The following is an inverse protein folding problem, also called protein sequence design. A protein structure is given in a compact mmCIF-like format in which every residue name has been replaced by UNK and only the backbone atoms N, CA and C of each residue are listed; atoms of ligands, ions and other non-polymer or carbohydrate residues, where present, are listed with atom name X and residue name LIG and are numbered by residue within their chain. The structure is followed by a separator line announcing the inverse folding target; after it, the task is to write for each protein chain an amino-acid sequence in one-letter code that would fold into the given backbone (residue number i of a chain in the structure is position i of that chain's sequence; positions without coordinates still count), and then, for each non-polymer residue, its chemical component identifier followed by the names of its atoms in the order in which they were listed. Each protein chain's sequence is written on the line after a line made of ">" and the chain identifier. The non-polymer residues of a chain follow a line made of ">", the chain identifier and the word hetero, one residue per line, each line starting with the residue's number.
data_IF_504983507545
#
_entry.id   IF_504983507545
#
_cell.length_a   1.000
_cell.length_b   1.000
_cell.length_c   1.000
_cell.angle_alpha   90.00
_cell.angle_beta   90.00
_cell.angle_gamma   90.00
#
_symmetry.space_group_name_H-M   'P 1'
#
loop_
_entity.id
_entity.type
_entity.pdbx_description
1 polymer ?
#
# COMPACT_ATOMS: atom_id res chain seq x y z
N UNK A 1 -22.27 -9.67 18.35
CA UNK A 1 -23.17 -10.08 17.31
C UNK A 1 -22.12 -11.66 16.72
N UNK A 2 -22.99 -12.78 16.93
CA UNK A 2 -22.03 -13.61 16.33
C UNK A 2 -21.72 -13.24 14.76
N UNK A 3 -22.87 -12.68 13.73
CA UNK A 3 -22.27 -12.57 12.62
C UNK A 3 -21.35 -11.97 12.08
N UNK A 4 -20.87 -11.43 13.13
CA UNK A 4 -19.65 -10.05 13.13
C UNK A 4 -18.42 -10.77 13.33
N UNK A 5 -18.08 -11.79 13.88
CA UNK A 5 -17.25 -12.47 14.53
C UNK A 5 -16.92 -13.69 13.34
N UNK A 6 -17.91 -14.46 12.30
CA UNK A 6 -18.14 -14.78 11.19
C UNK A 6 -17.59 -13.82 10.32
N UNK A 7 -18.42 -13.01 9.79
CA UNK A 7 -17.74 -12.11 8.98
C UNK A 7 -16.14 -11.84 9.10
N UNK A 8 -15.70 -11.73 10.04
CA UNK A 8 -14.20 -11.08 10.05
C UNK A 8 -13.43 -12.39 10.16
N UNK A 9 -13.68 -13.58 10.93
CA UNK A 9 -13.39 -15.09 10.21
C UNK A 9 -13.11 -15.55 8.62
N UNK A 10 -13.96 -15.46 8.14
CA UNK A 10 -14.14 -15.02 6.25
C UNK A 10 -13.05 -14.20 6.31
N UNK A 11 -13.06 -13.03 6.67
CA UNK A 11 -12.09 -11.72 5.79
C UNK A 11 -10.73 -12.58 6.45
N UNK A 12 -10.40 -12.86 7.72
CA UNK A 12 -9.40 -13.50 7.51
C UNK A 12 -8.80 -14.44 6.75
N UNK A 13 -9.00 -15.43 6.85
CA UNK A 13 -9.03 -16.69 6.14
C UNK A 13 -9.11 -16.59 4.37
N UNK A 14 -10.05 -15.44 4.00
CA UNK A 14 -9.56 -15.18 2.37
C UNK A 14 -8.07 -14.16 2.25
N UNK A 15 -7.66 -13.69 3.09
CA UNK A 15 -6.27 -12.54 3.23
C UNK A 15 -5.35 -13.48 3.79
N UNK A 16 -5.50 -14.70 4.25
CA UNK A 16 -4.45 -15.82 4.54
C UNK A 16 -4.45 -16.42 2.70
N UNK A 17 -5.30 -16.41 2.47
CA UNK A 17 -5.45 -17.30 1.00
C UNK A 17 -4.73 -16.47 0.28
N UNK A 18 -5.41 -15.30 -0.08
CA UNK A 18 -4.16 -14.32 -1.15
C UNK A 18 -2.93 -14.05 -0.81
N UNK A 19 -2.63 -13.90 0.83
CA UNK A 19 -0.65 -14.50 0.88
C UNK A 19 -0.54 -15.63 0.53
N UNK A 20 -0.91 -16.84 0.67
CA UNK A 20 -0.33 -17.62 0.06
C UNK A 20 -0.43 -18.35 -1.70
N UNK A 21 -1.86 -17.18 -2.27
CA UNK A 21 -1.29 -17.01 -3.50
C UNK A 21 -0.21 -16.11 -3.97
N UNK A 22 0.25 -15.15 -3.09
CA UNK A 22 1.13 -14.26 -3.55
C UNK A 22 2.63 -14.85 -3.96
N UNK A 23 2.88 -16.00 -3.09
CA UNK A 23 3.97 -16.62 -3.30
C UNK A 23 3.66 -17.94 -4.43
N UNK A 24 3.01 -17.96 -5.27
CA UNK A 24 2.78 -18.59 -6.37
C UNK A 24 2.45 -18.16 -7.37
N UNK A 25 1.71 -16.73 -7.61
CA UNK A 25 1.69 -15.81 -8.79
C UNK A 25 2.79 -15.15 -8.89
N UNK A 26 3.65 -15.02 -8.59
CA UNK A 26 5.26 -13.70 -8.97
C UNK A 26 5.30 -14.20 -10.55
N UNK A 27 5.35 -12.37 -11.01
CA UNK A 27 5.74 -12.10 -12.30
C UNK A 27 7.26 -11.88 -12.32
N UNK A 28 8.25 -12.58 -12.86
CA UNK A 28 9.38 -12.03 -12.77
C UNK A 28 9.56 -11.25 -14.57
N UNK A 29 9.85 -10.28 -14.76
CA UNK A 29 9.81 -9.69 -15.69
C UNK A 29 11.19 -8.37 -15.51
N UNK A 30 11.71 -7.62 -16.43
CA UNK A 30 12.38 -6.89 -16.88
C UNK A 30 12.67 -6.10 -15.48
N UNK A 31 11.62 -5.39 -14.64
CA UNK A 31 11.71 -4.99 -13.57
C UNK A 31 12.42 -5.16 -12.75
N UNK A 32 12.79 -6.76 -12.24
CA UNK A 32 13.77 -7.40 -11.67
C UNK A 32 15.35 -6.54 -11.48
N UNK A 33 15.54 -6.26 -12.71
CA UNK A 33 16.88 -5.60 -12.68
C UNK A 33 16.82 -4.47 -12.38
N UNK A 34 15.86 -3.34 -12.51
CA UNK A 34 15.43 -2.27 -11.53
C UNK A 34 15.71 -2.06 -10.12
N UNK A 35 14.69 -2.83 -9.69
CA UNK A 35 14.06 -2.96 -8.13
C UNK A 35 15.37 -3.66 -7.42
N UNK A 36 15.27 -5.10 -8.14
CA UNK A 36 16.15 -5.88 -7.01
C UNK A 36 17.48 -6.03 -7.34
N UNK A 37 18.25 -5.76 -8.33
CA UNK A 37 19.63 -5.80 -8.50
C UNK A 37 19.85 -4.70 -8.07
N UNK A 38 19.29 -3.54 -8.27
CA UNK A 38 19.65 -2.66 -7.42
C UNK A 38 20.10 -2.68 -5.94
N UNK A 39 19.02 -3.04 -5.17
CA UNK A 39 18.56 -3.72 -4.00
C UNK A 39 20.33 -4.36 -3.68
N UNK A 40 20.33 -5.39 -4.35
CA UNK A 40 21.43 -6.24 -4.23
C UNK A 40 22.85 -5.55 -4.36
N UNK A 41 23.10 -4.66 -5.34
CA UNK A 41 24.25 -3.92 -5.79
C UNK A 41 24.53 -2.89 -4.71
N UNK A 42 23.73 -2.13 -4.06
CA UNK A 42 23.63 -1.51 -3.03
C UNK A 42 23.78 -1.92 -1.73
N UNK A 43 23.78 -3.56 -1.29
CA UNK A 43 24.34 -4.29 -0.28
C UNK A 43 25.20 -4.52 -0.61
N UNK A 44 25.76 -5.05 -1.64
CA UNK A 44 27.21 -5.42 -1.91
C UNK A 44 28.27 -4.08 -1.71
N UNK A 45 27.91 -3.27 -2.62
CA UNK A 45 29.20 -1.96 -2.51
C UNK A 45 28.65 -1.41 -1.39
N UNK A 46 27.55 -1.20 -1.17
CA UNK A 46 27.35 0.68 0.33
C UNK A 46 27.11 1.26 0.03
N UNK A 47 26.78 1.32 -1.36
CA UNK A 47 26.52 2.38 -2.04
C UNK A 47 25.31 2.80 -3.27
N UNK A 48 24.24 3.69 -3.32
CA UNK A 48 23.25 3.74 -4.31
C UNK A 48 23.58 3.75 -5.90
N UNK A 49 23.21 2.82 -6.94
CA UNK A 49 23.58 3.41 -8.42
C UNK A 49 25.20 3.54 -8.63
N UNK A 50 26.16 3.11 -7.94
CA UNK A 50 27.61 2.77 -8.49
C UNK A 50 27.42 2.53 -9.99
N UNK A 51 26.53 1.12 -9.91
CA UNK A 51 26.60 0.32 -11.21
C UNK A 51 25.19 0.10 -12.38
N UNK A 52 25.45 0.44 -13.27
CA UNK A 52 24.22 -0.16 -14.71
C UNK A 52 24.15 -1.14 -14.37
N UNK A 53 22.76 -1.77 -13.67
CA UNK A 53 22.87 -2.98 -13.52
C UNK A 53 22.20 -3.66 -14.77
N UNK A 54 22.09 -3.28 -15.53
CA UNK A 54 21.99 -3.86 -17.54
C UNK A 54 23.52 -4.12 -17.92
N UNK A 55 24.19 -2.99 -18.01
CA UNK A 55 25.22 -3.06 -18.30
C UNK A 55 26.54 -3.67 -17.44
N UNK A 56 26.55 -3.63 -16.31
CA UNK A 56 27.39 -4.00 -15.45
C UNK A 56 28.91 -2.58 -15.38
N UNK A 57 28.45 -1.66 -16.09
CA UNK A 57 29.67 -0.89 -16.00
C UNK A 57 29.36 0.48 -14.84
N UNK A 58 30.48 0.97 -14.51
CA UNK A 58 30.24 1.95 -13.82
C UNK A 58 28.97 3.38 -14.19
N UNK A 59 28.31 4.00 -13.09
CA UNK A 59 27.50 5.17 -13.56
C UNK A 59 28.30 6.20 -13.72
N UNK A 60 28.64 7.11 -14.27
CA UNK A 60 29.60 7.90 -14.11
C UNK A 60 28.33 9.71 -14.30
N UNK A 61 27.81 9.46 -14.71
CA UNK A 61 26.37 10.70 -14.65
C UNK A 61 25.02 9.80 -14.48
N UNK A 62 24.19 10.65 -14.08
CA UNK A 62 22.71 10.40 -13.51
C UNK A 62 21.89 11.33 -14.36
N UNK A 63 21.65 11.02 -15.83
CA UNK A 63 20.65 11.50 -16.32
C UNK A 63 19.61 10.49 -16.97
N UNK A 64 18.80 11.10 -17.75
CA UNK A 64 18.02 10.32 -18.23
C UNK A 64 16.72 9.52 -17.83
N UNK A 65 17.28 7.91 -17.99
CA UNK A 65 16.22 6.67 -17.22
C UNK A 65 16.76 6.27 -15.61
N UNK A 66 17.74 6.93 -15.26
CA UNK A 66 18.34 7.09 -14.27
C UNK A 66 17.80 7.91 -12.83
N UNK A 67 17.49 8.61 -13.54
CA UNK A 67 17.31 9.47 -12.80
C UNK A 67 16.06 9.31 -12.34
N UNK A 68 15.52 8.46 -12.52
CA UNK A 68 13.85 7.75 -11.72
C UNK A 68 14.13 6.93 -10.58
N UNK A 69 15.20 6.60 -10.74
CA UNK A 69 15.74 5.03 -9.94
C UNK A 69 16.94 6.19 -8.78
N UNK A 70 17.37 7.50 -9.01
CA UNK A 70 17.85 8.41 -7.74
C UNK A 70 16.78 8.47 -7.21
N UNK A 71 15.70 8.67 -7.02
CA UNK A 71 14.71 9.69 -6.33
C UNK A 71 13.68 8.12 -6.10
N UNK A 72 14.30 6.95 -5.74
CA UNK A 72 13.38 5.88 -6.43
C UNK A 72 13.76 5.64 -4.52
N UNK A 73 13.04 5.65 -3.52
CA UNK A 73 13.92 5.00 -2.78
C UNK A 73 13.73 3.35 -1.96
N UNK A 74 12.82 3.06 -2.82
CA UNK A 74 12.25 1.63 -2.84
C UNK A 74 13.23 0.28 -3.02
N UNK A 75 14.76 0.54 -3.50
CA UNK A 75 15.27 -0.46 -3.99
C UNK A 75 16.54 -0.30 -2.98
N UNK A 76 16.65 1.07 -1.83
CA UNK A 76 17.63 1.47 -1.08
C UNK A 76 16.70 1.10 0.34
N UNK A 77 15.59 0.98 0.57
CA UNK A 77 14.68 0.54 1.45
C UNK A 77 14.70 -0.82 2.08
N UNK A 78 15.01 -1.55 0.54
CA UNK A 78 14.95 -3.40 0.73
C UNK A 78 16.33 -3.47 0.94
N UNK A 79 17.56 -2.91 0.54
CA UNK A 79 18.86 -2.59 1.09
C UNK A 79 19.00 -2.61 2.27
N UNK A 80 18.58 -1.54 2.69
CA UNK A 80 18.33 -1.25 4.65
C UNK A 80 18.06 -2.35 5.12
N UNK A 81 17.16 -3.08 5.09
CA UNK A 81 16.21 -4.10 5.06
C UNK A 81 17.14 -5.43 5.30
N UNK A 82 17.30 -5.60 4.11
CA UNK A 82 18.34 -6.90 4.24
C UNK A 82 19.50 -6.48 4.90
N UNK A 83 20.20 -5.74 4.98
CA UNK A 83 21.57 -5.39 6.21
C UNK A 83 21.24 -5.61 7.36
N UNK A 84 19.58 -5.58 7.65
CA UNK A 84 19.37 -4.82 9.59
C UNK A 84 18.88 -6.66 9.76
N UNK A 85 18.43 -7.00 8.84
CA UNK A 85 18.25 -8.69 8.81
C UNK A 85 19.11 -10.22 8.67
N UNK A 86 20.43 -9.78 8.18
CA UNK A 86 20.85 -10.26 7.37
C UNK A 86 20.26 -11.53 5.99
N UNK A 87 18.93 -10.85 5.98
CA UNK A 87 18.24 -11.80 4.41
C UNK A 87 18.83 -11.18 3.18
N UNK A 88 18.91 -11.79 2.46
CA UNK A 88 19.60 -10.89 0.74
C UNK A 88 18.23 -10.29 0.73
N UNK A 89 18.95 -9.53 -0.07
CA UNK A 89 17.66 -8.33 -1.05
C UNK A 89 16.95 -8.85 -1.77
N UNK A 90 17.39 -9.99 -2.49
CA UNK A 90 16.22 -10.84 -3.66
C UNK A 90 15.03 -11.04 -2.77
N UNK A 91 15.62 -12.32 -1.74
CA UNK A 91 14.76 -12.53 -1.07
C UNK A 91 13.40 -11.99 0.15
N UNK A 92 14.28 -10.96 0.18
CA UNK A 92 13.52 -9.83 1.18
C UNK A 92 12.27 -9.10 0.18
N UNK A 93 12.51 -8.58 -1.12
CA UNK A 93 11.59 -8.29 -2.12
C UNK A 93 10.65 -9.42 -2.51
N UNK A 94 11.58 -10.44 -2.63
CA UNK A 94 10.21 -11.01 -3.50
C UNK A 94 9.53 -12.36 -2.43
N UNK A 95 9.81 -12.71 -1.30
CA UNK A 95 9.35 -13.47 -0.18
C UNK A 95 8.66 -12.66 0.91
N UNK A 96 9.36 -11.69 1.27
CA UNK A 96 9.16 -11.44 2.94
C UNK A 96 8.63 -10.24 2.60
N UNK A 97 8.45 -8.91 2.22
CA UNK A 97 7.75 -7.86 1.69
C UNK A 97 6.29 -8.12 1.52
N UNK A 98 6.32 -8.69 0.42
CA UNK A 98 4.85 -8.82 -0.15
C UNK A 98 3.78 -9.87 0.63
N UNK A 99 3.87 -10.38 1.89
CA UNK A 99 3.16 -10.57 2.52
C UNK A 99 2.58 -9.63 3.68
N UNK A 100 3.50 -9.20 4.09
CA UNK A 100 3.75 -8.00 4.86
C UNK A 100 2.68 -6.67 4.63
N UNK A 101 3.27 -6.44 3.14
CA UNK A 101 2.35 -5.06 2.46
C UNK A 101 0.88 -5.90 1.84
N UNK A 102 0.58 -6.77 1.96
CA UNK A 102 -0.33 -7.53 1.62
C UNK A 102 -1.67 -7.05 3.19
N UNK A 103 -0.64 -8.14 4.22
CA UNK A 103 -1.16 -7.42 5.63
C UNK A 103 -1.16 -6.46 6.17
N UNK A 104 -0.62 -5.16 5.35
CA UNK A 104 -0.74 -3.96 5.95
C UNK A 104 -1.69 -3.45 4.56
N UNK A 105 -2.02 -3.93 3.65
CA UNK A 105 -3.09 -3.25 2.94
C UNK A 105 -4.97 -3.42 3.68
N UNK A 106 -4.29 -4.94 4.00
CA UNK A 106 -6.34 -5.76 4.40
C UNK A 106 -6.08 -4.36 5.36
N UNK A 107 -5.36 -4.12 6.65
CA UNK A 107 -5.34 -3.28 7.73
C UNK A 107 -5.83 -2.18 7.46
N UNK A 108 -5.63 -1.85 6.29
CA UNK A 108 -5.53 -0.05 5.74
C UNK A 108 -7.12 0.14 5.37
N UNK A 109 -7.71 -1.17 4.32
CA UNK A 109 -8.70 -1.03 3.77
C UNK A 109 -10.16 -1.33 5.12
N UNK A 110 -9.44 -2.44 6.02
CA UNK A 110 -10.38 -2.20 7.17
C UNK A 110 -10.81 -1.13 7.94
N UNK A 111 -9.76 -0.30 7.96
CA UNK A 111 -9.82 1.02 8.76
C UNK A 111 -10.45 1.90 7.46
N UNK A 112 -10.31 1.52 6.40
CA UNK A 112 -11.40 2.68 4.79
C UNK A 112 -12.94 2.38 5.37
N UNK A 113 -13.11 0.78 5.45
CA UNK A 113 -14.33 0.22 5.89
C UNK A 113 -14.87 0.66 7.38
N UNK A 114 -14.26 1.37 7.83
CA UNK A 114 -14.36 1.28 9.25
C UNK A 114 -15.10 2.82 9.17
N UNK A 115 -14.72 3.88 8.16
CA UNK A 115 -14.99 5.03 7.91
C UNK A 115 -16.53 5.17 7.14
N UNK A 116 -16.72 3.91 6.39
CA UNK A 116 -17.77 3.86 5.37
C UNK A 116 -18.99 3.02 6.16
N UNK A 117 -18.74 2.30 7.05
CA UNK A 117 -19.68 1.18 7.52
C UNK A 117 -19.76 1.16 9.24
N UNK A 118 -20.90 1.10 9.70
CA UNK A 118 -21.19 1.30 11.25
C UNK A 118 -21.03 0.30 11.56
N UNK A 119 -21.74 -1.13 11.01
CA UNK A 119 -21.76 -2.67 11.19
C UNK A 119 -20.10 -3.48 10.89
N UNK A 120 -19.99 -4.02 11.84
CA UNK A 120 -18.40 -4.68 11.16
C UNK A 120 -19.20 -5.72 9.93
N UNK A 121 -19.97 -6.67 9.96
CA UNK A 121 -20.01 -7.89 9.38
C UNK A 121 -19.93 -6.85 7.82
N UNK A 122 -20.66 -5.41 7.51
CA UNK A 122 -20.34 -4.64 6.16
C UNK A 122 -18.81 -4.49 5.87
N UNK A 123 -18.38 -4.23 7.04
CA UNK A 123 -16.94 -3.94 6.85
C UNK A 123 -15.58 -4.82 6.50
N UNK A 124 -16.45 -6.34 6.90
CA UNK A 124 -15.52 -7.78 6.59
C UNK A 124 -16.31 -7.90 4.91
N UNK A 125 -17.33 -7.53 4.92
CA UNK A 125 -18.02 -8.18 3.18
C UNK A 125 -17.13 -7.32 2.18
N UNK A 126 -17.08 -5.60 2.71
CA UNK A 126 -16.31 -4.87 1.86
C UNK A 126 -14.98 -5.30 1.82
N UNK A 127 -14.11 -5.67 2.51
CA UNK A 127 -12.62 -6.27 2.50
C UNK A 127 -12.87 -7.17 1.91
N UNK A 128 -13.76 -8.93 2.28
CA UNK A 128 -13.51 -9.64 1.47
C UNK A 128 -14.02 -9.37 -0.31
N UNK A 129 -14.96 -8.56 -0.47
CA UNK A 129 -15.14 -8.47 -1.97
C UNK A 129 -14.01 -7.84 -2.88
N UNK A 130 -13.26 -6.68 -2.03
CA UNK A 130 -12.06 -6.10 -2.48
C UNK A 130 -10.67 -7.07 -2.46
N UNK A 131 -10.66 -8.18 -1.58
CA UNK A 131 -9.68 -9.28 -1.70
C UNK A 131 -9.84 -10.17 -3.14
N UNK A 132 -11.27 -10.60 -3.31
CA UNK A 132 -11.85 -11.29 -4.09
C UNK A 132 -11.85 -11.09 -5.45
N UNK A 133 -11.54 -9.41 -5.34
CA UNK A 133 -11.25 -8.60 -6.73
C UNK A 133 -9.88 -8.88 -7.18
N UNK A 134 -9.00 -8.64 -6.28
CA UNK A 134 -7.60 -8.58 -6.66
C UNK A 134 -7.01 -10.10 -6.68
N UNK A 135 -7.69 -10.92 -6.15
CA UNK A 135 -7.26 -12.24 -6.47
C UNK A 135 -7.71 -13.03 -7.81
N UNK A 136 -8.84 -12.53 -8.70
CA UNK A 136 -9.48 -12.73 -9.43
C UNK A 136 -9.56 -11.80 -10.88
N UNK A 137 -9.08 -10.47 -10.77
CA UNK A 137 -8.88 -9.46 -11.75
C UNK A 137 -7.65 -8.94 -12.65
N UNK A 138 -7.12 -10.15 -12.66
CA UNK A 138 -5.51 -10.44 -13.12
C UNK A 138 -5.30 -10.46 -14.53
N UNK A 139 -6.41 -10.05 -15.50
CA UNK A 139 -6.21 -10.33 -16.80
C UNK A 139 -5.17 -9.50 -17.50
N UNK A 140 -4.68 -8.66 -17.27
CA UNK A 140 -3.81 -7.41 -17.33
C UNK A 140 -2.95 -6.90 -16.84
N UNK A 141 -1.92 -6.81 -17.15
CA UNK A 141 -0.22 -5.72 -16.55
C UNK A 141 -0.22 -4.87 -16.15
N UNK A 142 -1.61 -4.20 -16.34
CA UNK A 142 -1.72 -2.98 -16.08
C UNK A 142 -2.59 -2.36 -15.20
N UNK A 143 -3.16 -3.41 -14.84
CA UNK A 143 -4.75 -3.45 -13.74
C UNK A 143 -4.10 -2.95 -12.13
N UNK A 144 -5.19 -3.10 -11.23
CA UNK A 144 -4.89 -2.74 -10.14
C UNK A 144 -4.39 -4.00 -9.57
N UNK A 145 -5.15 -5.13 -9.75
CA UNK A 145 -4.78 -6.43 -9.51
C UNK A 145 -3.90 -7.13 -9.26
N UNK A 146 -3.15 -6.96 -10.80
CA UNK A 146 -1.79 -7.69 -11.21
C UNK A 146 -1.18 -6.60 -10.24
N UNK A 147 -0.94 -5.52 -10.28
CA UNK A 147 0.11 -4.95 -9.31
C UNK A 147 -0.16 -5.17 -7.74
N UNK A 148 -0.83 -5.73 -7.07
CA UNK A 148 -1.43 -6.22 -5.96
C UNK A 148 -0.34 -7.54 -5.98
N UNK A 149 -0.87 -8.60 -6.29
CA UNK A 149 -0.60 -9.97 -6.45
C UNK A 149 0.55 -10.26 -6.90
N UNK A 150 0.72 -9.90 -7.95
CA UNK A 150 1.85 -10.64 -9.02
C UNK A 150 3.29 -9.45 -9.29
N UNK A 151 3.17 -8.45 -8.43
CA UNK A 151 4.26 -7.12 -8.67
C UNK A 151 4.02 -6.37 -7.29
N UNK A 152 3.39 -6.65 -6.20
CA UNK A 152 3.68 -6.19 -5.28
C UNK A 152 5.19 -5.74 -4.81
N UNK A 153 6.28 -6.63 -5.08
CA UNK A 153 7.60 -6.40 -4.58
C UNK A 153 7.84 -5.11 -5.36
N UNK A 154 7.62 -4.17 -6.52
CA UNK A 154 7.59 -3.19 -6.71
C UNK A 154 7.29 -1.84 -6.00
N UNK A 155 7.96 -0.74 -6.21
CA UNK A 155 7.55 0.33 -5.30
C UNK A 155 6.56 0.94 -6.09
N UNK A 156 5.93 1.03 -7.06
CA UNK A 156 4.88 1.41 -8.03
C UNK A 156 3.92 0.65 -7.54
N UNK A 157 3.92 -0.31 -7.30
CA UNK A 157 2.96 -1.57 -7.27
C UNK A 157 2.43 -0.90 -5.55
N UNK A 158 3.68 -1.21 -4.33
CA UNK A 158 3.16 -1.26 -3.06
C UNK A 158 2.84 0.29 -3.30
N UNK A 159 2.96 1.39 -3.63
CA UNK A 159 2.42 3.14 -3.41
C UNK A 159 1.35 2.67 -3.74
N UNK A 160 0.47 2.18 -5.03
CA UNK A 160 -1.21 1.75 -5.82
C UNK A 160 -1.52 1.02 -4.75
N UNK A 161 -1.22 -0.31 -3.67
CA UNK A 161 -2.05 -0.79 -3.27
C UNK A 161 -1.81 -0.71 -1.56
N UNK A 162 -0.97 0.07 -1.19
CA UNK A 162 -0.85 0.24 0.08
C UNK A 162 -0.63 2.26 0.54
N UNK A 163 0.37 2.56 -0.11
CA UNK A 163 0.08 4.01 0.03
C UNK A 163 -1.06 4.96 -0.61
N UNK A 164 -1.01 4.47 -1.43
CA UNK A 164 -2.97 5.75 -1.81
C UNK A 164 -3.87 5.22 -1.25
N UNK A 165 -4.44 3.81 -0.60
CA UNK A 165 -5.54 3.57 -0.05
C UNK A 165 -4.90 4.30 1.69
N UNK A 166 -3.60 4.63 1.97
CA UNK A 166 -3.35 4.80 3.51
C UNK A 166 -3.32 6.63 3.39
N UNK A 167 -3.38 7.03 2.57
CA UNK A 167 -3.24 8.45 1.95
C UNK A 167 -4.92 8.83 1.82
N UNK A 168 -5.81 7.79 1.19
CA UNK A 168 -7.54 8.08 1.13
C UNK A 168 -7.71 7.92 2.76
N UNK A 169 -7.38 6.77 3.38
CA UNK A 169 -7.84 6.56 4.71
C UNK A 169 -7.77 8.24 5.38
N UNK A 170 -6.54 8.28 5.46
CA UNK A 170 -5.76 9.83 5.96
C UNK A 170 -6.54 10.93 5.99
N UNK A 171 -6.90 11.07 4.58
CA UNK A 171 -7.98 12.40 3.95
C UNK A 171 -9.45 12.18 4.66
N UNK A 172 -9.98 10.52 4.79
CA UNK A 172 -11.65 10.83 5.15
C UNK A 172 -11.22 11.03 6.76
N UNK A 173 -10.09 10.90 7.07
CA UNK A 173 -10.53 10.70 9.02
C UNK A 173 -9.66 12.53 9.01
N UNK A 174 -9.34 13.04 7.87
CA UNK A 174 -9.08 14.60 8.46
C UNK A 174 -10.81 15.42 8.09
N UNK A 175 -11.15 15.11 6.62
CA UNK A 175 -12.43 15.35 6.48
C UNK A 175 -13.48 15.61 7.90
N UNK A 176 -13.99 14.12 8.38
CA UNK A 176 -14.42 13.86 9.38
C UNK A 176 -13.97 14.75 10.99
N UNK A 177 -12.82 15.07 10.81
CA UNK A 177 -12.38 15.81 12.07
C UNK A 177 -12.52 17.41 11.61
N UNK A 178 -12.70 17.95 10.77
CA UNK A 178 -13.41 19.39 10.34
C UNK A 178 -14.35 19.45 10.77
N UNK A 179 -15.03 20.72 11.54
CA UNK A 179 -16.08 21.40 12.05
C UNK A 179 -17.16 21.17 10.67
N UNK A 180 -18.15 20.63 10.72
CA UNK A 180 -19.26 20.72 10.00
C UNK A 180 -19.97 22.26 9.73
N UNK A 181 -19.54 22.97 8.73
CA UNK A 181 -19.39 24.59 8.48
C UNK A 181 -21.21 24.73 8.72
N UNK A 182 -21.94 23.39 8.73
CA UNK A 182 -23.58 23.70 9.75
C UNK A 182 -23.58 23.91 10.16
N UNK A 183 -23.08 23.47 11.34
CA UNK A 183 -22.98 23.32 12.78
C UNK A 183 -22.76 25.00 12.93
N UNK A 184 -21.71 25.32 12.50
CA UNK A 184 -21.20 26.84 12.97
C UNK A 184 -22.09 27.99 12.28
N UNK A 185 -22.68 27.91 11.29
CA UNK A 185 -23.96 28.54 11.19
C UNK A 185 -25.37 28.22 11.40
N UNK A 186 -26.09 27.01 12.14
CA UNK A 186 -26.87 27.06 13.24
C UNK A 186 -26.44 27.28 14.09
N UNK A 187 -25.14 27.50 14.90
CA UNK A 187 -24.82 28.32 15.83
C UNK A 187 -24.44 29.60 15.94
N UNK A 188 -24.28 29.97 14.99
CA UNK A 188 -24.06 31.94 14.45
C UNK A 188 -25.54 32.13 14.51
N UNK A 189 -26.33 31.47 14.05
CA UNK A 189 -28.07 31.87 13.76
C UNK A 189 -28.72 31.97 14.86
N UNK A 190 -28.48 31.18 16.16
CA UNK A 190 -28.90 31.06 17.06
C UNK A 190 -28.55 31.82 18.43
N UNK A 191 -27.60 32.06 18.06
CA UNK A 191 -26.69 33.19 18.92
C UNK A 191 -27.37 34.40 18.77
N UNK A 192 -27.25 35.01 17.10
CA UNK A 192 -27.72 35.95 17.05
C UNK A 192 -29.05 36.51 17.35
N UNK A 193 -30.35 35.21 17.54
CA UNK A 193 -31.25 35.89 17.50
C UNK A 193 -32.01 35.83 19.20
N UNK A 194 -31.12 34.97 19.74
CA UNK A 194 -31.05 34.93 20.98
C UNK A 194 -30.82 36.41 21.75
N UNK A 195 -29.74 37.39 20.97
CA UNK A 195 -29.07 38.29 21.14
C UNK A 195 -30.24 39.51 21.06
N UNK A 196 -31.20 39.31 19.74
CA UNK A 196 -32.28 39.73 19.00
C UNK A 196 -33.25 40.06 19.97
N UNK A 197 -33.33 38.87 21.09
CA UNK A 197 -34.38 38.75 21.59
C UNK A 197 -34.50 39.52 23.14
N UNK A 198 -33.05 40.16 22.79
CA UNK A 198 -33.02 40.84 24.65
C UNK A 198 -32.49 42.50 24.42
N UNK A 199 -33.09 42.90 23.05
CA UNK A 199 -33.58 44.20 22.62
C UNK A 199 -35.13 44.69 22.34
#
# INVERSE_FOLDING_TARGET
>A
EPSAWVGILVMLATGIYMIVQSFRLQLTNADDTRFVVNAVDTVRTNRMLLTDVNTGKEILSWTGDLFKDVISPWAVFAAYLSKITGISAASMMHTFLPPVLLAVMMCIFWLIAGELFDKHIYRSLFVILLLVMYMYGYFSIYNAETFTIIRLWQGKATMAAVGIPALLYAFLRLYRLLPDDRRWKEKTVYNAEQKGAIC
#
